data_IF_425870303519
#
_entry.id   IF_425870303519
#
_cell.length_a   1.000
_cell.length_b   1.000
_cell.length_c   1.000
_cell.angle_alpha   90.00
_cell.angle_beta   90.00
_cell.angle_gamma   90.00
#
_symmetry.space_group_name_H-M   'P 1'
#
loop_
_entity.id
_entity.type
_entity.pdbx_description
1 polymer ?
#
# COMPACT_ATOMS: atom_id res chain seq x y z
N UNK A 1 -9.91 -5.46 16.59
CA UNK A 1 -9.72 -4.76 18.05
C UNK A 1 -7.63 -5.00 18.12
N UNK A 2 -7.15 -4.23 17.60
CA UNK A 2 -5.76 -4.51 17.71
C UNK A 2 -5.56 -4.30 18.92
N UNK A 3 -4.36 -4.78 19.55
CA UNK A 3 -3.66 -5.20 20.03
C UNK A 3 -3.10 -3.87 21.12
N UNK A 4 -3.61 -3.32 22.17
CA UNK A 4 -2.71 -2.22 22.44
C UNK A 4 -1.65 -2.19 23.15
N UNK A 5 -1.24 -3.21 23.14
CA UNK A 5 0.19 -3.54 23.87
C UNK A 5 1.07 -4.29 23.21
N UNK A 6 1.76 -4.32 22.45
CA UNK A 6 3.01 -4.99 21.96
C UNK A 6 4.13 -4.14 22.50
N UNK A 7 5.26 -5.17 22.96
CA UNK A 7 6.11 -4.77 23.65
C UNK A 7 7.01 -3.96 22.70
N UNK A 8 7.57 -2.93 23.30
CA UNK A 8 9.04 -2.21 22.47
C UNK A 8 9.85 -3.36 21.52
N UNK A 9 9.96 -4.31 21.97
CA UNK A 9 10.87 -5.66 21.79
C UNK A 9 10.45 -6.10 20.54
N UNK A 10 8.90 -6.36 20.61
CA UNK A 10 8.27 -6.89 19.95
C UNK A 10 8.34 -6.18 18.38
N UNK A 11 7.91 -5.14 18.19
CA UNK A 11 7.66 -3.67 17.67
C UNK A 11 9.14 -3.41 16.64
N UNK A 12 10.06 -3.86 17.68
CA UNK A 12 11.72 -3.63 16.98
C UNK A 12 11.77 -4.94 16.02
N UNK A 13 11.44 -6.16 16.77
CA UNK A 13 11.61 -7.00 15.44
C UNK A 13 11.20 -7.63 14.66
N UNK A 14 9.65 -6.59 14.59
CA UNK A 14 9.46 -6.63 13.42
C UNK A 14 9.87 -5.59 12.46
N UNK A 15 10.02 -4.58 12.38
CA UNK A 15 10.68 -3.57 11.98
C UNK A 15 11.91 -3.71 11.12
N UNK A 16 12.61 -4.82 12.47
CA UNK A 16 13.80 -5.16 11.14
C UNK A 16 14.07 -5.85 10.32
N UNK A 17 12.69 -7.18 10.51
CA UNK A 17 12.49 -8.14 9.50
C UNK A 17 11.61 -7.41 8.16
N UNK A 18 10.57 -6.54 8.74
CA UNK A 18 10.25 -5.51 7.42
C UNK A 18 11.39 -4.83 6.59
N UNK A 19 12.20 -3.76 7.50
CA UNK A 19 13.54 -3.03 6.51
C UNK A 19 14.16 -4.07 6.20
N UNK A 20 14.67 -5.47 6.34
CA UNK A 20 15.39 -6.17 5.72
C UNK A 20 14.32 -6.90 4.10
N UNK A 21 12.88 -7.19 4.20
CA UNK A 21 12.68 -7.71 3.21
C UNK A 21 12.32 -6.29 2.23
N UNK A 22 12.37 -5.30 2.49
CA UNK A 22 11.70 -4.00 1.67
C UNK A 22 13.41 -3.95 1.24
N UNK A 23 14.21 -4.30 1.37
CA UNK A 23 15.62 -4.11 0.92
C UNK A 23 16.21 -5.30 0.07
N UNK A 24 15.67 -6.57 0.45
CA UNK A 24 16.05 -7.50 -0.39
C UNK A 24 15.29 -7.06 -1.57
N UNK A 25 14.04 -6.44 -1.28
CA UNK A 25 12.96 -6.16 -2.55
C UNK A 25 13.19 -5.26 -3.58
N UNK A 26 14.65 -4.48 -3.36
CA UNK A 26 15.25 -3.66 -4.02
C UNK A 26 15.63 -4.28 -5.21
N UNK A 27 16.43 -6.13 -5.29
CA UNK A 27 17.05 -6.10 -6.31
C UNK A 27 16.78 -7.38 -6.98
N UNK A 28 15.54 -7.84 -5.71
CA UNK A 28 15.14 -9.61 -6.26
C UNK A 28 13.64 -9.48 -6.20
N UNK A 29 12.42 -9.95 -7.17
CA UNK A 29 11.35 -10.38 -6.84
C UNK A 29 11.14 -10.99 -5.79
N UNK A 30 9.74 -10.97 -5.15
CA UNK A 30 9.28 -11.93 -3.87
C UNK A 30 9.73 -13.15 -3.82
N UNK A 31 9.41 -14.09 -5.16
CA UNK A 31 9.17 -14.88 -5.42
C UNK A 31 10.75 -16.12 -5.18
N UNK A 32 11.68 -14.98 -5.08
CA UNK A 32 13.11 -15.23 -5.18
C UNK A 32 13.60 -14.94 -3.79
N UNK A 33 13.27 -14.30 -3.01
CA UNK A 33 13.19 -14.35 -1.20
C UNK A 33 13.00 -15.29 -0.66
N UNK A 34 14.02 -16.08 0.32
CA UNK A 34 13.50 -16.84 1.53
C UNK A 34 13.25 -15.92 2.83
N UNK A 35 12.40 -16.92 3.74
CA UNK A 35 12.61 -16.50 4.66
C UNK A 35 14.14 -16.45 5.63
N UNK A 36 14.58 -17.80 4.82
CA UNK A 36 15.95 -17.54 5.59
C UNK A 36 16.92 -16.51 5.17
N UNK A 37 16.53 -15.80 3.70
CA UNK A 37 17.62 -14.82 3.29
C UNK A 37 16.86 -13.22 4.18
N UNK A 38 15.84 -13.37 4.65
CA UNK A 38 15.26 -12.45 5.08
C UNK A 38 15.72 -12.75 7.00
N UNK A 39 15.82 -14.03 7.38
CA UNK A 39 16.37 -13.44 8.83
C UNK A 39 17.72 -13.46 9.33
N UNK A 40 18.62 -14.06 7.93
CA UNK A 40 20.30 -13.95 7.92
C UNK A 40 20.26 -12.23 7.98
N UNK A 41 19.89 -11.16 6.88
CA UNK A 41 20.57 -10.07 6.46
C UNK A 41 19.70 -9.59 7.60
N UNK A 42 18.46 -9.77 8.45
CA UNK A 42 18.03 -8.95 9.70
C UNK A 42 18.84 -9.12 11.03
N UNK A 43 19.15 -10.69 10.99
CA UNK A 43 20.62 -11.17 12.40
C UNK A 43 18.89 -11.66 13.21
N UNK A 44 18.71 -12.07 12.80
CA UNK A 44 16.45 -12.92 13.78
C UNK A 44 16.87 -13.94 13.14
N UNK A 45 16.55 -15.30 14.56
CA UNK A 45 16.69 -16.34 14.31
C UNK A 45 14.95 -16.61 13.33
N UNK A 46 15.06 -18.35 12.59
CA UNK A 46 13.82 -18.48 12.24
C UNK A 46 12.82 -18.71 12.98
N UNK A 47 13.24 -18.92 14.11
CA UNK A 47 11.85 -19.41 15.15
C UNK A 47 11.76 -18.19 15.55
N UNK A 48 12.39 -16.84 15.85
CA UNK A 48 11.59 -15.58 16.08
C UNK A 48 11.06 -15.16 14.85
N UNK A 49 11.03 -15.22 13.60
CA UNK A 49 10.75 -14.95 12.62
C UNK A 49 8.85 -15.31 12.94
N UNK A 50 8.95 -16.96 12.65
CA UNK A 50 7.74 -17.78 12.64
C UNK A 50 6.93 -17.58 14.11
N UNK A 51 7.68 -16.71 14.68
CA UNK A 51 6.39 -16.30 16.29
C UNK A 51 6.12 -14.54 16.18
N UNK A 52 5.85 -14.19 14.92
CA UNK A 52 5.68 -12.77 14.22
C UNK A 52 5.45 -13.03 12.99
N UNK A 53 5.73 -13.93 12.17
CA UNK A 53 4.95 -14.12 10.84
C UNK A 53 4.85 -15.41 10.51
N UNK A 54 3.65 -16.04 9.99
CA UNK A 54 3.54 -17.37 9.59
C UNK A 54 4.41 -17.59 8.17
N UNK A 55 4.45 -16.78 7.43
CA UNK A 55 5.43 -16.27 6.27
C UNK A 55 5.92 -15.29 5.43
N UNK A 56 6.64 -15.31 4.74
CA UNK A 56 7.35 -13.51 3.92
C UNK A 56 5.78 -12.86 3.17
N UNK A 57 4.89 -13.55 3.48
CA UNK A 57 3.95 -12.69 2.29
C UNK A 57 3.00 -11.99 3.60
N UNK A 58 3.20 -12.56 5.08
CA UNK A 58 2.33 -11.64 6.25
C UNK A 58 3.20 -10.69 6.27
N UNK A 59 4.71 -11.29 6.18
CA UNK A 59 5.77 -9.83 6.51
C UNK A 59 5.53 -8.72 5.61
N UNK A 60 5.66 -9.21 3.96
CA UNK A 60 5.27 -8.01 3.25
C UNK A 60 3.62 -7.31 3.58
N UNK A 61 2.43 -8.02 3.78
CA UNK A 61 1.72 -7.23 4.22
C UNK A 61 1.87 -6.21 5.26
N UNK A 62 2.81 -6.65 6.36
CA UNK A 62 2.96 -5.83 7.78
C UNK A 62 3.45 -4.62 6.98
N UNK A 63 4.54 -4.76 5.88
CA UNK A 63 5.38 -3.64 5.16
C UNK A 63 4.75 -2.80 4.50
N UNK A 64 2.83 -2.99 3.75
CA UNK A 64 1.84 -2.70 3.41
C UNK A 64 1.43 -1.26 4.40
N UNK A 65 0.69 -2.47 5.43
CA UNK A 65 0.48 -1.52 6.54
C UNK A 65 1.10 -0.67 7.09
N UNK A 66 2.08 -0.98 7.09
CA UNK A 66 2.78 0.54 7.07
C UNK A 66 3.23 2.06 6.58
N UNK A 67 3.49 1.67 5.48
CA UNK A 67 3.24 2.36 4.25
C UNK A 67 2.26 3.28 4.14
N UNK A 68 0.81 2.70 4.23
CA UNK A 68 -0.31 3.12 4.30
C UNK A 68 -0.70 4.12 5.21
N UNK A 69 -0.14 3.64 6.54
CA UNK A 69 -0.66 3.70 7.86
C UNK A 69 0.07 5.68 7.66
N UNK A 70 1.57 5.83 6.90
CA UNK A 70 1.81 6.96 6.23
C UNK A 70 1.27 7.83 5.65
N UNK A 71 0.40 7.29 4.47
CA UNK A 71 -0.23 7.54 3.66
C UNK A 71 -1.47 8.80 3.72
N UNK A 72 -1.89 7.88 4.89
CA UNK A 72 -3.01 8.02 5.53
C UNK A 72 -3.07 8.95 6.45
N UNK A 73 -2.20 9.01 7.37
CA UNK A 73 -1.53 10.25 8.09
C UNK A 73 -1.03 11.70 7.17
N UNK A 74 -0.69 11.03 5.82
CA UNK A 74 0.22 12.08 5.31
C UNK A 74 -0.58 13.23 3.98
N UNK A 75 -2.23 12.22 3.98
CA UNK A 75 -3.01 12.80 3.14
C UNK A 75 -4.34 13.43 3.89
N UNK A 76 -4.38 13.37 5.19
CA UNK A 76 -5.88 14.08 5.86
C UNK A 76 -5.50 15.42 5.40
N UNK A 77 -6.78 15.99 5.22
CA UNK A 77 -7.30 17.28 4.95
C UNK A 77 -6.54 17.82 3.55
N UNK A 78 -6.20 16.74 2.99
CA UNK A 78 -5.50 16.91 1.39
C UNK A 78 -6.43 16.90 0.84
N UNK A 79 -6.78 17.88 -0.42
CA UNK A 79 -7.11 17.44 -1.57
C UNK A 79 -7.23 16.41 -2.45
N UNK A 80 -8.14 16.07 -3.26
CA UNK A 80 -7.93 14.55 -3.82
C UNK A 80 -6.67 14.35 -5.06
N UNK A 81 -6.39 15.97 -5.39
CA UNK A 81 -5.22 16.33 -6.59
C UNK A 81 -4.16 16.14 -5.61
N UNK A 82 -3.78 16.72 -4.26
CA UNK A 82 -2.49 16.52 -3.43
C UNK A 82 -2.26 14.98 -3.24
N UNK A 83 -3.26 14.74 -2.56
CA UNK A 83 -3.25 12.70 -2.34
C UNK A 83 -2.86 12.02 -3.40
N UNK A 84 -3.68 12.19 -4.50
CA UNK A 84 -3.08 11.48 -5.78
C UNK A 84 -1.34 11.69 -5.82
N UNK A 85 -0.99 13.03 -5.73
CA UNK A 85 0.39 13.48 -6.54
C UNK A 85 1.26 12.59 -5.54
N UNK A 86 0.92 13.33 -3.40
CA UNK A 86 1.56 12.21 -3.19
C UNK A 86 1.70 11.29 -3.09
N UNK A 87 0.77 10.27 -2.83
CA UNK A 87 0.65 8.87 -3.48
C UNK A 87 1.56 7.96 -4.17
N UNK A 88 1.29 8.65 -5.61
CA UNK A 88 2.05 8.41 -6.77
C UNK A 88 4.09 8.71 -6.46
N UNK A 89 4.19 9.34 -5.52
CA UNK A 89 5.46 10.07 -5.34
C UNK A 89 6.34 9.25 -4.03
N UNK A 90 5.30 8.83 -3.50
CA UNK A 90 5.48 7.77 -2.09
C UNK A 90 5.94 6.14 -3.09
N UNK A 91 5.17 5.98 -3.80
CA UNK A 91 5.86 4.83 -4.94
C UNK A 91 6.97 5.25 -5.45
N UNK A 92 7.17 6.16 -6.36
CA UNK A 92 8.33 6.27 -6.87
C UNK A 92 9.35 6.45 -5.90
N UNK A 93 9.36 6.95 -4.63
CA UNK A 93 10.35 6.71 -3.61
C UNK A 93 11.21 5.81 -3.47
N UNK A 94 10.06 4.62 -3.86
CA UNK A 94 10.55 3.30 -3.58
C UNK A 94 9.85 2.42 -4.97
N UNK A 95 10.38 2.75 -6.01
CA UNK A 95 9.92 2.01 -6.96
C UNK A 95 10.28 0.93 -7.38
N UNK A 96 11.94 0.23 -7.07
CA UNK A 96 11.96 -1.18 -7.06
C UNK A 96 11.59 -1.89 -6.31
N UNK A 97 11.10 -1.41 -4.70
CA UNK A 97 10.17 -1.97 -3.88
C UNK A 97 8.89 -2.41 -4.45
N UNK A 98 8.60 -1.60 -5.10
CA UNK A 98 7.30 -1.86 -5.49
C UNK A 98 7.39 -2.75 -7.07
N UNK A 99 7.82 -2.55 -7.80
CA UNK A 99 8.08 -2.73 -9.14
C UNK A 99 8.55 -4.68 -9.03
N UNK A 100 9.70 -4.85 -7.84
CA UNK A 100 10.15 -6.25 -7.85
C UNK A 100 8.72 -7.20 -6.87
N UNK A 101 7.77 -6.45 -6.13
CA UNK A 101 6.65 -7.27 -5.31
C UNK A 101 5.85 -7.38 -6.29
N UNK A 102 5.72 -6.43 -7.78
CA UNK A 102 4.47 -7.14 -8.30
C UNK A 102 4.96 -7.27 -9.78
N UNK A 103 6.08 -7.02 -10.43
CA UNK A 103 6.80 -7.98 -11.81
C UNK A 103 6.04 -9.18 -11.89
N UNK A 104 6.19 -10.03 -10.50
CA UNK A 104 5.74 -11.44 -11.20
C UNK A 104 4.40 -10.87 -10.52
N UNK A 105 3.69 -12.33 -11.28
CA UNK A 105 2.22 -12.02 -11.74
C UNK A 105 1.92 -11.99 -10.07
N UNK A 106 0.98 -10.72 -9.56
CA UNK A 106 0.23 -10.61 -8.51
C UNK A 106 -0.03 -11.58 -7.46
N UNK A 107 0.06 -12.04 -6.17
CA UNK A 107 -0.36 -13.06 -5.46
C UNK A 107 -2.10 -12.33 -5.42
N UNK A 108 -2.88 -13.01 -4.86
CA UNK A 108 -4.58 -12.20 -4.80
C UNK A 108 -3.94 -11.85 -3.30
N UNK A 109 -3.43 -11.84 -2.34
CA UNK A 109 -2.68 -11.63 -1.14
C UNK A 109 -3.01 -9.76 -1.47
N UNK A 110 -1.79 -9.81 -2.34
CA UNK A 110 -0.95 -8.37 -2.35
C UNK A 110 -2.18 -7.39 -2.74
N UNK A 111 -2.91 -7.67 -4.27
CA UNK A 111 -3.78 -6.87 -4.47
C UNK A 111 -5.30 -6.70 -3.77
N UNK A 112 -5.43 -7.65 -2.57
CA UNK A 112 -6.11 -7.42 -1.68
C UNK A 112 -6.42 -6.41 -0.67
N UNK A 113 -4.52 -6.20 0.18
CA UNK A 113 -3.91 -5.56 0.38
C UNK A 113 -4.50 -4.04 0.12
N UNK A 114 -3.92 -3.62 -1.14
CA UNK A 114 -3.94 -2.69 -1.93
C UNK A 114 -5.25 -2.01 -2.07
N UNK A 115 -5.86 -2.76 -2.35
CA UNK A 115 -7.39 -2.75 -2.48
C UNK A 115 -7.80 -2.11 -1.30
N UNK A 116 -7.86 -2.91 0.04
CA UNK A 116 -8.05 -2.20 1.42
C UNK A 116 -8.02 -1.03 1.93
N UNK A 117 -6.51 -0.59 1.38
CA UNK A 117 -5.89 0.25 1.64
C UNK A 117 -6.44 1.67 1.05
N UNK A 118 -6.72 1.81 0.16
CA UNK A 118 -7.52 2.80 -1.08
C UNK A 118 -9.09 2.73 -0.41
N UNK A 119 -9.54 1.65 -0.54
CA UNK A 119 -10.57 1.26 0.23
C UNK A 119 -10.98 2.12 1.35
N UNK A 120 -10.07 1.88 2.02
CA UNK A 120 -10.30 3.03 3.35
C UNK A 120 -9.76 4.74 3.63
N UNK A 121 -8.80 5.01 2.66
CA UNK A 121 -8.55 6.29 2.20
C UNK A 121 -9.99 6.86 1.18
N UNK A 122 -10.18 6.05 0.58
CA UNK A 122 -11.56 6.82 -0.01
C UNK A 122 -12.85 6.71 0.43
N UNK A 123 -13.23 5.60 1.62
CA UNK A 123 -13.97 5.82 2.61
C UNK A 123 -13.88 7.55 3.76
N UNK A 124 -12.52 7.45 4.01
CA UNK A 124 -12.70 8.41 5.08
C UNK A 124 -13.21 10.32 4.45
N UNK A 125 -12.13 10.02 3.07
CA UNK A 125 -12.89 11.04 2.17
C UNK A 125 -14.52 11.42 1.65
N UNK A 126 -14.90 9.98 1.24
CA UNK A 126 -16.43 10.13 0.89
C UNK A 126 -17.31 10.39 2.45
N UNK A 127 -17.07 9.84 3.79
CA UNK A 127 -17.63 10.51 4.59
C UNK A 127 -17.38 12.01 5.20
N UNK A 128 -16.65 12.67 4.38
CA UNK A 128 -16.55 13.99 4.87
C UNK A 128 -17.33 14.83 3.42
N UNK A 129 -17.34 14.17 2.43
CA UNK A 129 -18.43 14.72 1.77
C UNK A 129 -19.51 14.89 2.01
N UNK A 130 -20.29 13.43 2.42
CA UNK A 130 -21.61 13.63 3.18
C UNK A 130 -21.52 14.46 3.81
N UNK A 131 -20.96 14.36 5.09
CA UNK A 131 -21.12 15.71 6.31
C UNK A 131 -21.02 17.15 5.56
N UNK A 132 -20.60 17.47 4.68
CA UNK A 132 -20.72 18.32 3.83
C UNK A 132 -21.91 18.54 3.13
N UNK A 133 -22.49 17.73 2.87
CA UNK A 133 -24.17 17.40 2.11
C UNK A 133 -23.96 17.56 0.79
N UNK A 134 -22.86 16.74 0.18
CA UNK A 134 -22.91 16.03 -1.17
C UNK A 134 -23.57 14.82 -1.02
N UNK A 135 -24.47 14.58 -2.26
CA UNK A 135 -25.11 13.50 -2.45
C UNK A 135 -24.25 12.52 -3.15
N UNK A 136 -23.98 10.97 -2.95
CA UNK A 136 -22.83 10.61 -3.05
C UNK A 136 -23.62 9.35 -4.50
N UNK A 137 -23.62 9.13 -5.63
CA UNK A 137 -23.98 8.00 -5.94
C UNK A 137 -24.83 6.63 -5.66
N UNK A 138 -24.06 6.96 -4.68
CA UNK A 138 -24.64 5.35 -3.71
C UNK A 138 -24.05 4.86 -2.82
N UNK A 139 -24.30 4.00 -2.42
CA UNK A 139 -24.01 3.74 -0.83
C UNK A 139 -22.54 3.69 -0.92
N UNK A 140 -21.75 4.61 0.42
CA UNK A 140 -20.28 4.82 0.46
C UNK A 140 -19.61 3.88 0.61
N UNK A 141 -20.07 2.46 1.17
CA UNK A 141 -19.07 1.18 0.97
C UNK A 141 -18.96 0.68 -0.55
N UNK A 142 -19.99 0.88 -1.56
CA UNK A 142 -19.77 0.60 -2.81
C UNK A 142 -19.24 1.32 -3.41
N UNK A 143 -19.47 3.00 -3.78
CA UNK A 143 -18.65 3.51 -4.07
C UNK A 143 -17.08 3.88 -3.71
N UNK A 144 -17.04 3.73 -2.68
CA UNK A 144 -15.12 3.24 -2.17
C UNK A 144 -14.70 2.08 -2.72
N UNK A 145 -15.16 0.98 -2.49
CA UNK A 145 -14.86 -0.42 -3.35
C UNK A 145 -14.58 -0.06 -4.64
N UNK A 146 -15.67 0.28 -5.56
CA UNK A 146 -15.61 0.87 -6.76
C UNK A 146 -14.16 1.81 -7.23
N UNK A 147 -13.99 2.96 -6.90
CA UNK A 147 -12.81 3.58 -7.06
C UNK A 147 -11.56 3.27 -6.66
N UNK A 148 -11.48 2.63 -5.24
CA UNK A 148 -10.27 1.72 -4.48
C UNK A 148 -10.03 0.68 -5.54
N UNK A 149 -10.50 -0.29 -6.08
CA UNK A 149 -10.37 -1.29 -7.20
C UNK A 149 -9.80 -0.54 -8.25
N UNK A 150 -10.44 0.34 -9.17
CA UNK A 150 -9.72 1.12 -9.85
C UNK A 150 -8.63 1.83 -9.89
N UNK A 151 -8.41 2.54 -8.88
CA UNK A 151 -7.05 3.00 -8.70
C UNK A 151 -5.84 2.01 -8.05
N UNK A 152 -6.11 1.54 -7.48
CA UNK A 152 -5.49 0.41 -6.55
C UNK A 152 -4.52 -0.57 -8.28
N UNK A 153 -5.29 -1.07 -8.85
CA UNK A 153 -4.91 -1.92 -10.71
C UNK A 153 -4.61 -0.73 -11.40
N UNK A 154 -4.96 0.27 -11.54
CA UNK A 154 -3.96 1.26 -12.58
C UNK A 154 -2.48 1.47 -11.64
N UNK A 155 -2.63 1.62 -10.51
CA UNK A 155 -1.09 2.05 -9.82
C UNK A 155 -0.45 0.75 -10.59
N UNK A 156 -0.79 -0.82 -10.03
CA UNK A 156 -0.16 -1.78 -10.44
C UNK A 156 -0.23 -2.00 -11.44
N UNK A 157 -0.42 -1.39 -12.32
CA UNK A 157 -0.59 -1.58 -14.00
C UNK A 157 0.71 -0.47 -14.32
N UNK A 158 0.85 0.39 -13.63
CA UNK A 158 1.81 1.40 -13.96
C UNK A 158 3.45 0.95 -13.45
N UNK A 159 3.55 0.57 -11.71
CA UNK A 159 4.38 -0.39 -11.33
C UNK A 159 4.81 -1.90 -12.25
N UNK A 160 4.03 -2.40 -12.61
CA UNK A 160 4.78 -3.06 -13.77
C UNK A 160 4.77 -3.05 -15.15
N UNK A 161 4.54 -1.86 -15.73
CA UNK A 161 5.21 -1.18 -16.78
C UNK A 161 6.51 -0.78 -16.67
N UNK A 162 6.95 -1.17 -15.40
CA UNK A 162 8.38 -0.57 -15.09
C UNK A 162 8.26 1.35 -15.02
N UNK A 163 6.82 1.77 -14.83
CA UNK A 163 6.54 3.22 -15.19
C UNK A 163 6.92 4.16 -16.29
N UNK A 164 6.00 3.31 -17.21
CA UNK A 164 6.51 3.82 -18.64
C UNK A 164 5.47 5.10 -18.96
N UNK A 165 3.98 5.07 -17.68
CA UNK A 165 3.78 6.66 -18.45
C UNK A 165 4.18 7.46 -17.03
N UNK A 166 4.28 8.79 -17.50
CA UNK A 166 5.04 10.33 -16.60
C UNK A 166 3.77 10.05 -15.31
N UNK A 167 4.53 10.31 -14.13
CA UNK A 167 3.93 10.76 -13.08
C UNK A 167 2.98 11.98 -13.50
N UNK A 168 2.76 12.66 -13.89
CA UNK A 168 2.34 14.13 -14.25
C UNK A 168 0.71 13.45 -15.12
N UNK A 169 1.06 12.40 -16.00
CA UNK A 169 0.43 11.91 -16.87
C UNK A 169 -0.30 10.95 -16.27
N UNK A 170 -0.09 10.28 -15.28
CA UNK A 170 -0.87 9.09 -14.24
C UNK A 170 -1.69 10.03 -13.86
N UNK A 171 -0.82 10.92 -12.60
CA UNK A 171 -1.71 11.89 -12.03
C UNK A 171 -3.19 12.27 -12.61
N UNK A 172 -3.28 13.20 -13.47
CA UNK A 172 -4.32 14.03 -14.58
C UNK A 172 -5.30 12.67 -14.97
N UNK A 173 -4.43 11.86 -15.36
CA UNK A 173 -5.64 10.21 -15.40
C UNK A 173 -6.84 10.01 -14.43
N UNK A 174 -5.82 9.35 -13.16
CA UNK A 174 -6.65 9.60 -12.35
C UNK A 174 -7.23 10.70 -11.58
N UNK A 175 -6.90 11.49 -11.70
CA UNK A 175 -7.73 13.03 -11.42
C UNK A 175 -9.40 13.27 -12.04
N UNK A 176 -8.86 12.99 -13.65
CA UNK A 176 -10.34 13.29 -14.41
C UNK A 176 -10.80 11.95 -13.81
N UNK A 177 -10.57 10.41 -13.55
CA UNK A 177 -11.30 9.05 -13.28
C UNK A 177 -11.93 9.43 -12.30
N UNK A 178 -11.24 10.54 -10.82
CA UNK A 178 -11.81 10.43 -9.57
C UNK A 178 -12.87 11.96 -9.78
N UNK A 179 -12.86 12.84 -11.12
CA UNK A 179 -13.87 14.06 -10.84
C UNK A 179 -15.29 14.05 -11.14
N UNK A 180 -15.92 12.94 -11.09
CA UNK A 180 -17.18 12.52 -11.11
C UNK A 180 -17.23 12.69 -9.62
N UNK A 181 -16.60 12.45 -8.50
CA UNK A 181 -17.33 12.14 -7.10
C UNK A 181 -15.90 13.50 -6.48
N UNK A 182 -14.74 13.75 -6.76
CA UNK A 182 -14.25 14.88 -6.26
C UNK A 182 -14.08 15.91 -7.15
N UNK A 183 -14.93 16.69 -7.78
CA UNK A 183 -15.17 17.87 -8.68
C UNK A 183 -14.36 18.99 -7.71
#
# INVERSE_FOLDING_TARGET
MGNRNESAKVLQTKHLLASQLMELLKNRSLKKISVNDICQGALISRSTFYLHFEDKYRLLQYCFEKEIGRWETSTRGKTAQETILYILDAILEKKEFYYHTFMDEPVQEQIEILHSVFARIFMDKLREKEKAGYELPGPASIVSAFYAGGIATANIQWIRSNFDIPKEEMAECQRKLLSAIFP
#
